data_IF_519088243623
#
_entry.id   IF_519088243623
#
_cell.length_a   1.000
_cell.length_b   1.000
_cell.length_c   1.000
_cell.angle_alpha   90.00
_cell.angle_beta   90.00
_cell.angle_gamma   90.00
#
_symmetry.space_group_name_H-M   'P 1'
#
loop_
_entity.id
_entity.type
_entity.pdbx_description
1 polymer ?
#
# COMPACT_ATOMS: atom_id res chain seq x y z
N UNK A 1 -14.81 7.13 -8.34
CA UNK A 1 -14.21 6.53 -10.16
C UNK A 1 -14.54 4.59 -9.57
N UNK A 2 -14.26 4.04 -10.02
CA UNK A 2 -13.95 2.55 -9.83
C UNK A 2 -13.30 2.28 -8.86
N UNK A 3 -11.98 2.77 -9.11
CA UNK A 3 -10.74 2.42 -8.75
C UNK A 3 -10.89 2.88 -6.54
N UNK A 4 -11.98 4.18 -6.59
CA UNK A 4 -12.46 4.42 -5.50
C UNK A 4 -13.32 3.53 -4.11
N UNK A 5 -14.02 2.82 -5.06
CA UNK A 5 -15.28 2.01 -4.88
C UNK A 5 -14.26 1.05 -4.03
N UNK A 6 -13.55 0.22 -4.83
CA UNK A 6 -12.75 -0.86 -4.38
C UNK A 6 -12.26 -0.66 -3.34
N UNK A 7 -11.49 0.66 -3.09
CA UNK A 7 -10.80 0.64 -1.67
C UNK A 7 -11.75 1.02 -0.61
N UNK A 8 -12.95 1.45 -0.81
CA UNK A 8 -14.29 1.62 -0.02
C UNK A 8 -14.16 -0.20 0.80
N UNK A 9 -14.93 -0.43 -0.66
CA UNK A 9 -15.11 -1.99 0.37
C UNK A 9 -14.15 -2.59 0.89
N UNK A 10 -13.33 -2.71 0.54
CA UNK A 10 -11.43 -3.02 1.33
C UNK A 10 -11.39 -2.57 2.83
N UNK A 11 -11.82 -1.32 2.82
CA UNK A 11 -11.58 -0.51 4.02
C UNK A 11 -12.89 -0.97 5.55
N UNK A 12 -13.97 -0.97 4.62
CA UNK A 12 -15.38 -1.41 5.08
C UNK A 12 -15.45 -2.78 5.64
N UNK A 13 -14.72 -3.60 5.22
CA UNK A 13 -14.24 -5.20 5.71
C UNK A 13 -13.00 -5.33 6.66
N UNK A 14 -11.98 -4.47 6.45
CA UNK A 14 -10.93 -4.53 6.91
C UNK A 14 -10.29 -3.82 8.20
N UNK A 15 -11.09 -2.72 7.74
CA UNK A 15 -10.98 -1.17 8.98
C UNK A 15 -9.81 -0.76 8.99
N UNK A 16 -9.06 -0.43 8.07
CA UNK A 16 -7.85 0.27 7.96
C UNK A 16 -7.63 1.57 7.70
N UNK A 17 -8.97 2.34 7.27
CA UNK A 17 -8.17 3.93 6.95
C UNK A 17 -9.51 4.12 8.39
N UNK A 18 -8.71 4.33 9.49
CA UNK A 18 -9.57 5.12 10.57
C UNK A 18 -9.11 6.63 10.96
N UNK A 19 -10.10 7.28 11.61
CA UNK A 19 -9.44 8.28 11.98
C UNK A 19 -8.34 8.80 12.83
N UNK A 20 -7.18 9.03 12.43
CA UNK A 20 -5.88 9.71 13.25
C UNK A 20 -4.76 8.79 12.13
N UNK A 21 -5.41 7.80 11.20
CA UNK A 21 -4.46 6.98 10.94
C UNK A 21 -3.20 7.28 9.27
N UNK A 22 -1.90 7.14 9.76
CA UNK A 22 -1.10 7.93 9.00
C UNK A 22 -1.03 6.63 7.49
N UNK A 23 -1.22 7.41 6.78
CA UNK A 23 -1.38 6.61 5.13
C UNK A 23 -0.49 7.16 4.25
N UNK A 24 0.12 6.41 3.50
CA UNK A 24 0.91 6.38 2.37
C UNK A 24 0.14 5.55 1.07
N UNK A 25 0.00 5.92 0.12
CA UNK A 25 -0.44 6.05 -1.38
C UNK A 25 0.34 5.67 -2.26
N UNK A 26 1.00 4.32 -3.17
CA UNK A 26 1.98 4.64 -3.78
C UNK A 26 1.53 4.42 -5.14
N UNK A 27 2.33 4.76 -5.91
CA UNK A 27 1.50 5.14 -7.34
C UNK A 27 0.14 5.71 -7.21
N UNK A 28 -0.23 7.28 -6.81
CA UNK A 28 -1.46 7.42 -6.14
C UNK A 28 -2.29 8.24 -7.29
N UNK A 29 -1.30 8.31 -8.72
CA UNK A 29 -2.45 9.16 -9.78
C UNK A 29 -3.49 7.86 -9.95
N UNK A 30 -4.65 8.28 -10.36
CA UNK A 30 -5.49 10.03 -10.64
C UNK A 30 -5.51 10.08 -9.03
N UNK A 31 -5.68 9.45 -8.36
CA UNK A 31 -5.69 10.32 -6.88
C UNK A 31 -7.37 9.76 -5.78
N UNK A 32 -7.85 8.69 -6.66
CA UNK A 32 -9.44 8.10 -6.35
C UNK A 32 -9.59 7.27 -4.58
N UNK A 33 -7.87 6.67 -4.90
CA UNK A 33 -7.59 6.13 -3.52
C UNK A 33 -7.55 7.26 -2.21
N UNK A 34 -6.26 8.29 -2.50
CA UNK A 34 -6.14 9.45 -1.66
C UNK A 34 -7.74 10.26 -1.29
N UNK A 35 -8.71 10.27 -2.34
CA UNK A 35 -9.73 10.96 -1.70
C UNK A 35 -10.77 10.16 -0.81
N UNK A 36 -10.38 8.86 -0.97
CA UNK A 36 -11.41 7.85 0.61
C UNK A 36 -10.28 8.03 1.43
N UNK A 37 -9.20 8.34 1.79
CA UNK A 37 -8.36 7.79 2.33
C UNK A 37 -8.37 9.23 3.46
N UNK A 38 -8.38 10.02 2.52
CA UNK A 38 -8.22 12.00 3.56
C UNK A 38 -9.79 11.66 4.31
N UNK A 39 -10.78 11.16 3.54
CA UNK A 39 -12.09 11.33 4.16
C UNK A 39 -12.32 10.39 5.35
N UNK A 40 -11.76 8.96 5.29
CA UNK A 40 -11.63 7.96 6.51
C UNK A 40 -11.09 8.15 7.30
N UNK A 41 -9.88 8.86 7.07
CA UNK A 41 -8.83 8.95 8.16
C UNK A 41 -8.96 10.46 8.87
N UNK A 42 -9.48 10.92 8.57
CA UNK A 42 -9.79 12.68 8.94
C UNK A 42 -9.22 13.35 8.76
N UNK A 43 -8.71 13.34 7.45
CA UNK A 43 -6.99 13.79 7.14
C UNK A 43 -7.35 15.84 7.55
N UNK A 44 -9.02 16.07 7.18
CA UNK A 44 -9.21 17.68 7.01
C UNK A 44 -9.73 18.17 8.34
N UNK A 45 -10.03 17.22 9.19
CA UNK A 45 -10.51 17.33 10.47
C UNK A 45 -12.34 17.18 10.75
N UNK A 46 -12.99 17.37 9.24
CA UNK A 46 -14.55 17.85 9.48
C UNK A 46 -14.89 16.67 10.65
N UNK A 47 -14.51 15.55 10.84
CA UNK A 47 -15.12 14.64 11.96
C UNK A 47 -14.65 15.17 13.03
N UNK A 48 -15.93 15.80 14.25
CA UNK A 48 -15.34 16.79 15.10
C UNK A 48 -15.00 15.98 16.23
N UNK A 49 -14.55 16.00 17.11
CA UNK A 49 -13.58 15.28 17.81
C UNK A 49 -12.92 13.83 17.84
N UNK A 50 -12.63 13.56 16.39
CA UNK A 50 -11.91 12.37 15.90
C UNK A 50 -10.56 13.18 15.94
N UNK A 51 -9.58 11.86 15.85
CA UNK A 51 -8.04 11.91 15.44
C UNK A 51 -8.05 12.78 14.04
N UNK A 52 -7.07 13.57 13.91
CA UNK A 52 -6.45 13.67 12.73
C UNK A 52 -5.56 12.65 12.19
N UNK A 53 -5.73 12.50 10.87
CA UNK A 53 -4.81 11.28 10.21
C UNK A 53 -3.85 12.52 9.39
N UNK A 54 -3.44 11.56 8.35
CA UNK A 54 -2.36 12.04 7.21
C UNK A 54 -2.43 11.42 6.29
N UNK A 55 -2.60 11.85 5.19
CA UNK A 55 -2.70 11.17 3.89
C UNK A 55 -1.47 11.88 3.09
N UNK A 56 -0.16 11.02 2.89
CA UNK A 56 1.05 11.07 1.55
C UNK A 56 0.72 10.31 0.35
N UNK A 57 0.62 10.80 -0.51
CA UNK A 57 0.53 10.19 -2.16
C UNK A 57 1.73 10.81 -2.92
N UNK A 58 2.83 9.60 -3.31
CA UNK A 58 3.82 9.75 -4.45
C UNK A 58 3.49 8.87 -5.45
N UNK A 59 3.72 9.42 -6.69
CA UNK A 59 4.14 9.12 -7.80
C UNK A 59 5.08 10.36 -8.61
N UNK A 60 5.37 9.09 -10.09
CA UNK A 60 6.23 9.76 -10.74
C UNK A 60 5.62 10.45 -11.93
N UNK A 61 4.54 10.83 -11.76
CA UNK A 61 3.67 11.66 -12.62
C UNK A 61 2.37 12.97 -11.40
N UNK A 62 2.54 14.22 -11.95
CA UNK A 62 2.16 14.91 -11.50
C UNK A 62 0.28 14.59 -11.69
N UNK A 63 -0.41 14.95 -10.26
CA UNK A 63 -1.62 14.77 -9.91
C UNK A 63 -2.08 15.98 -9.31
N UNK A 64 -3.10 16.42 -9.82
CA UNK A 64 -4.34 17.15 -9.53
C UNK A 64 -4.41 17.18 -7.97
N UNK A 65 -4.21 18.77 -7.19
CA UNK A 65 -4.15 18.83 -5.48
C UNK A 65 -5.24 18.10 -5.17
N UNK A 66 -5.25 17.24 -4.13
CA UNK A 66 -6.64 16.73 -3.52
C UNK A 66 -6.30 17.35 -2.09
N UNK A 67 -7.66 18.03 -1.81
CA UNK A 67 -7.58 18.95 0.10
C UNK A 67 -7.86 17.44 0.81
N UNK A 68 -6.72 17.93 1.57
CA UNK A 68 -6.12 16.78 2.67
C UNK A 68 -5.33 15.65 2.31
N UNK A 69 -4.30 15.95 1.62
CA UNK A 69 -3.48 14.72 0.89
C UNK A 69 -2.42 16.01 0.94
N UNK A 70 -1.17 15.35 0.84
CA UNK A 70 0.13 15.53 0.30
C UNK A 70 0.71 15.14 -0.89
N UNK A 71 0.80 15.44 -1.79
CA UNK A 71 1.31 14.68 -2.55
C UNK A 71 2.84 15.22 -3.62
N UNK A 72 3.43 14.10 -3.38
CA UNK A 72 4.82 14.53 -4.16
C UNK A 72 5.33 13.84 -5.55
N UNK A 73 5.86 14.32 -6.21
CA UNK A 73 6.48 13.65 -7.25
C UNK A 73 8.15 12.75 -6.82
N UNK A 74 7.57 11.18 -6.59
CA UNK A 74 8.54 11.07 -6.31
C UNK A 74 8.89 9.46 -6.33
N UNK A 75 10.13 8.83 -7.27
CA UNK A 75 10.11 7.30 -7.57
C UNK A 75 10.55 7.24 -5.61
N UNK A 76 9.46 6.24 -5.71
CA UNK A 76 9.38 5.05 -4.28
C UNK A 76 10.91 4.00 -4.56
N UNK A 77 11.24 3.61 -5.64
CA UNK A 77 12.48 3.03 -5.78
C UNK A 77 13.78 3.77 -5.17
N UNK A 78 14.07 4.90 -5.09
CA UNK A 78 14.59 5.64 -5.16
C UNK A 78 15.38 5.62 -4.27
N UNK A 79 17.03 5.57 -3.85
CA UNK A 79 17.52 5.99 -2.39
C UNK A 79 16.86 6.89 -1.76
N UNK A 80 16.61 6.47 -0.30
CA UNK A 80 16.24 7.41 0.74
C UNK A 80 14.91 7.98 0.20
N UNK A 81 14.03 7.35 -0.33
CA UNK A 81 12.49 7.84 -0.52
C UNK A 81 11.64 7.23 0.71
N UNK A 82 12.24 5.97 1.40
CA UNK A 82 11.49 6.16 2.88
C UNK A 82 11.65 6.62 3.69
N UNK A 83 12.66 7.30 3.55
CA UNK A 83 13.08 8.10 4.75
C UNK A 83 12.26 9.74 4.28
N UNK A 84 12.55 9.83 3.25
CA UNK A 84 12.19 11.09 2.81
C UNK A 84 10.26 11.21 3.33
N UNK A 85 9.38 9.83 2.75
CA UNK A 85 8.16 9.17 2.87
C UNK A 85 7.35 9.66 4.69
N UNK A 86 8.69 9.20 5.60
CA UNK A 86 8.71 9.13 6.89
C UNK A 86 9.22 10.72 7.78
N UNK A 87 9.87 11.39 6.74
CA UNK A 87 9.45 13.21 7.01
C UNK A 87 8.70 13.37 7.26
N UNK A 88 7.90 13.30 5.98
CA UNK A 88 6.74 14.15 5.54
C UNK A 88 5.10 13.84 6.94
N UNK A 89 5.34 12.53 6.99
CA UNK A 89 4.39 12.10 7.35
C UNK A 89 4.31 12.12 9.22
N UNK A 90 5.86 12.59 9.62
CA UNK A 90 6.48 12.39 10.99
C UNK A 90 6.45 11.62 11.76
N UNK A 91 7.02 10.72 11.44
CA UNK A 91 6.67 9.13 11.60
C UNK A 91 6.54 7.94 10.87
N UNK A 92 6.22 6.89 11.41
CA UNK A 92 5.79 5.85 10.39
C UNK A 92 4.38 6.00 10.20
N UNK A 93 4.55 5.19 9.05
CA UNK A 93 2.73 4.93 8.86
C UNK A 93 2.09 3.83 9.33
N UNK A 94 0.52 4.03 9.44
CA UNK A 94 -0.44 2.98 9.95
C UNK A 94 -0.54 1.90 8.71
N UNK A 95 -0.71 2.43 7.30
CA UNK A 95 -1.26 1.90 6.65
C UNK A 95 -0.21 2.80 4.81
N UNK A 96 -0.07 1.32 3.89
CA UNK A 96 0.49 1.53 2.85
C UNK A 96 -0.38 1.12 2.13
N UNK A 97 -0.66 2.04 0.90
CA UNK A 97 -1.88 1.00 -0.17
C UNK A 97 -0.73 1.63 -1.44
N UNK A 98 -0.88 -0.08 -2.70
CA UNK A 98 -0.05 0.37 -3.76
C UNK A 98 -1.16 0.11 -4.50
N UNK A 99 -1.29 1.10 -5.44
CA UNK A 99 -1.73 0.79 -6.78
C UNK A 99 -0.92 1.08 -8.30
N UNK A 100 0.03 0.11 -7.76
CA UNK A 100 1.10 0.55 -8.90
C UNK A 100 0.87 0.23 -10.52
N UNK A 101 0.22 -1.32 -10.28
CA UNK A 101 -0.24 -1.71 -11.78
C UNK A 101 -0.83 -0.90 -12.50
N UNK A 102 -1.72 -0.22 -12.36
CA UNK A 102 -2.48 1.16 -13.25
C UNK A 102 -0.96 1.92 -13.69
N UNK A 103 0.06 1.83 -13.36
CA UNK A 103 1.30 2.86 -13.81
C UNK A 103 2.07 2.02 -15.13
N UNK A 104 1.48 0.44 -15.32
CA UNK A 104 2.24 -0.56 -16.24
C UNK A 104 1.79 0.06 -17.47
N UNK A 105 2.87 -0.11 -18.65
CA UNK A 105 2.39 0.27 -19.72
C UNK A 105 1.69 -1.08 -20.46
N UNK A 106 1.93 -0.82 -21.68
CA UNK A 106 0.22 -1.91 -22.54
C UNK A 106 1.35 -2.63 -23.10
N UNK A 107 2.40 -3.65 -22.65
CA UNK A 107 2.78 -4.81 -23.38
C UNK A 107 2.80 -5.97 -22.05
N UNK A 108 1.75 -6.70 -22.83
CA UNK A 108 1.30 -8.03 -21.27
C UNK A 108 2.49 -8.00 -20.72
N UNK A 109 3.20 -9.45 -21.63
CA UNK A 109 4.40 -9.75 -21.14
C UNK A 109 5.37 -9.05 -20.03
N UNK A 110 5.72 -8.32 -20.74
CA UNK A 110 6.75 -7.58 -20.09
C UNK A 110 6.35 -6.21 -18.93
N UNK A 111 4.78 -6.20 -19.06
CA UNK A 111 4.23 -5.71 -17.94
C UNK A 111 3.78 -6.46 -16.67
N UNK A 112 3.51 -7.64 -16.96
CA UNK A 112 3.13 -8.94 -15.89
C UNK A 112 4.47 -8.77 -14.89
N UNK A 113 5.88 -8.92 -15.53
CA UNK A 113 6.48 -9.13 -14.41
C UNK A 113 6.74 -8.10 -13.87
N UNK A 114 6.71 -6.84 -14.60
CA UNK A 114 7.42 -5.33 -13.97
C UNK A 114 5.99 -4.90 -12.85
N UNK A 115 4.90 -5.81 -12.96
CA UNK A 115 3.71 -5.13 -11.77
C UNK A 115 4.05 -6.08 -10.55
N UNK A 116 4.28 -7.25 -11.29
CA UNK A 116 5.26 -7.94 -9.86
C UNK A 116 6.01 -7.67 -8.89
N UNK A 117 7.09 -7.35 -9.73
CA UNK A 117 8.81 -6.63 -9.30
C UNK A 117 8.37 -5.38 -8.50
N UNK A 118 7.36 -4.75 -8.62
CA UNK A 118 6.82 -3.15 -8.33
C UNK A 118 5.82 -3.39 -7.29
N UNK A 119 5.10 -4.70 -7.13
CA UNK A 119 4.27 -5.34 -5.75
C UNK A 119 5.45 -5.39 -4.69
N UNK A 120 6.33 -6.48 -5.00
CA UNK A 120 7.64 -6.66 -4.42
C UNK A 120 8.10 -5.78 -3.44
N UNK A 121 8.62 -4.63 -4.41
CA UNK A 121 9.08 -3.24 -4.04
C UNK A 121 8.17 -2.98 -3.09
N UNK A 122 6.98 -2.73 -3.66
CA UNK A 122 6.29 -2.23 -2.39
C UNK A 122 5.88 -2.38 -1.26
N UNK A 123 6.15 -3.97 -0.86
CA UNK A 123 5.76 -4.59 0.09
C UNK A 123 7.09 -4.57 1.15
N UNK A 124 8.24 -4.17 0.03
CA UNK A 124 9.80 -3.58 0.84
C UNK A 124 9.85 -2.45 1.87
N UNK A 125 9.27 -1.67 0.41
CA UNK A 125 8.77 0.07 1.18
C UNK A 125 8.18 -0.12 2.38
N UNK A 126 6.79 -0.92 2.38
CA UNK A 126 6.15 -0.64 3.69
C UNK A 126 6.80 -1.30 4.60
N UNK A 127 7.20 -2.48 4.62
CA UNK A 127 8.14 -2.70 5.87
C UNK A 127 9.32 -2.22 6.43
N UNK A 128 9.87 -1.39 5.52
CA UNK A 128 10.49 0.25 5.98
C UNK A 128 9.46 1.05 6.63
N UNK A 129 8.72 1.45 6.36
CA UNK A 129 7.80 2.72 6.74
C UNK A 129 7.04 2.01 8.26
N UNK A 130 6.41 1.01 8.12
CA UNK A 130 4.73 0.96 8.55
C UNK A 130 5.22 0.39 10.47
N UNK A 131 4.58 1.12 11.60
CA UNK A 131 4.20 0.66 12.26
C UNK A 131 3.97 -0.94 12.98
N UNK A 132 4.69 -1.39 14.02
CA UNK A 132 4.24 -2.75 14.11
C UNK A 132 2.20 -2.64 14.60
N UNK A 133 2.04 -3.55 13.91
CA UNK A 133 0.27 -3.69 13.65
C UNK A 133 -0.06 -3.14 12.65
N UNK A 134 0.49 -2.38 11.37
CA UNK A 134 -0.36 -1.75 10.69
C UNK A 134 -0.22 -2.71 9.22
N UNK A 135 -1.21 -2.01 8.35
CA UNK A 135 -1.68 -2.73 7.45
C UNK A 135 -1.32 -2.15 5.55
N UNK A 136 -0.76 -3.11 5.31
CA UNK A 136 -0.20 -3.24 3.79
C UNK A 136 -1.56 -3.78 2.55
N UNK A 137 -1.92 -3.13 1.70
CA UNK A 137 -2.94 -3.21 0.78
C UNK A 137 -2.34 -2.73 -0.45
N UNK A 138 -2.75 -3.85 -1.64
CA UNK A 138 -2.17 -3.99 -2.66
C UNK A 138 -2.69 -4.52 -4.10
N UNK A 139 -2.79 -3.90 -5.45
CA UNK A 139 -3.69 -3.93 -5.96
C UNK A 139 -2.04 -5.20 -7.00
N UNK A 140 -3.30 -6.70 -6.93
CA UNK A 140 -2.38 -7.21 -8.28
C UNK A 140 -3.38 -7.85 -8.71
N UNK A 141 -2.18 -8.46 -9.95
CA UNK A 141 -2.84 -9.26 -11.33
C UNK A 141 -2.76 -11.04 -10.30
N UNK A 142 -4.25 -11.55 -10.64
CA UNK A 142 -3.68 -12.93 -10.62
C UNK A 142 -2.89 -13.33 -11.72
N UNK A 143 -2.13 -14.98 -11.12
CA UNK A 143 -1.68 -15.64 -12.25
C UNK A 143 0.25 -15.29 -11.20
N UNK A 144 0.49 -16.49 -11.92
CA UNK A 144 1.70 -17.36 -10.96
C UNK A 144 2.88 -16.84 -10.36
N UNK A 145 2.79 -15.34 -10.36
CA UNK A 145 4.13 -15.05 -9.80
C UNK A 145 3.99 -13.89 -8.80
N UNK A 146 2.45 -14.70 -7.91
CA UNK A 146 2.51 -13.63 -6.58
C UNK A 146 2.84 -14.66 -5.82
N UNK A 147 2.92 -15.88 -5.64
CA UNK A 147 3.58 -16.62 -4.21
C UNK A 147 4.43 -16.21 -3.71
N UNK A 148 5.64 -15.25 -4.25
CA UNK A 148 6.74 -14.96 -3.69
C UNK A 148 6.24 -13.87 -3.29
N UNK A 149 5.42 -12.45 -3.61
CA UNK A 149 4.67 -11.92 -2.67
C UNK A 149 4.00 -12.35 -1.67
N UNK A 150 2.87 -13.69 -1.86
CA UNK A 150 2.58 -14.41 -0.68
C UNK A 150 4.02 -14.18 0.37
N UNK A 151 4.96 -14.99 0.13
CA UNK A 151 5.62 -15.50 0.96
C UNK A 151 6.21 -14.28 2.04
N UNK A 152 6.69 -13.49 1.05
CA UNK A 152 6.93 -12.30 1.56
C UNK A 152 6.30 -11.58 3.25
N UNK A 153 4.70 -11.66 2.66
CA UNK A 153 3.85 -10.74 3.34
C UNK A 153 3.67 -12.03 4.63
N UNK A 154 3.59 -12.99 4.38
CA UNK A 154 2.81 -14.24 5.59
C UNK A 154 4.16 -14.12 6.49
N UNK A 155 5.21 -13.87 6.10
CA UNK A 155 6.47 -13.60 7.24
C UNK A 155 6.18 -12.62 8.06
N UNK A 156 5.66 -11.71 7.61
CA UNK A 156 5.88 -9.97 7.99
C UNK A 156 4.53 -9.81 8.95
N UNK A 157 3.54 -10.41 8.55
CA UNK A 157 2.57 -9.32 8.81
C UNK A 157 1.38 -11.32 9.71
N UNK A 158 0.65 -10.80 9.99
CA UNK A 158 -0.19 -11.62 11.25
C UNK A 158 -1.43 -12.66 10.32
N UNK A 159 -1.83 -11.60 9.34
CA UNK A 159 -2.81 -11.99 8.46
C UNK A 159 -2.92 -11.49 6.92
N UNK A 160 -2.68 -12.72 5.66
CA UNK A 160 -2.54 -11.62 4.55
C UNK A 160 -4.28 -12.50 3.56
N UNK A 161 -5.37 -11.52 3.08
CA UNK A 161 -6.15 -11.84 2.79
C UNK A 161 -5.79 -11.31 1.29
N UNK A 162 -6.53 -12.81 0.59
CA UNK A 162 -6.44 -12.07 -0.90
C UNK A 162 -7.90 -11.99 -1.63
N UNK A 163 -8.29 -10.90 -1.90
CA UNK A 163 -9.62 -10.56 -2.20
C UNK A 163 -10.22 -9.94 -3.44
N UNK A 164 -11.01 -10.34 -3.77
CA UNK A 164 -11.84 -9.87 -4.73
C UNK A 164 -13.25 -9.38 -4.63
N UNK A 165 -13.24 -7.63 -4.80
CA UNK A 165 -14.30 -7.05 -4.23
C UNK A 165 -15.50 -7.28 -5.30
N UNK A 166 -16.68 -6.97 -4.80
CA UNK A 166 -17.77 -7.04 -5.40
C UNK A 166 -17.77 -5.84 -6.80
N UNK A 167 -17.06 -4.86 -6.25
CA UNK A 167 -17.11 -3.88 -7.75
C UNK A 167 -16.20 -4.26 -8.63
N UNK A 168 -15.17 -5.01 -8.24
CA UNK A 168 -14.45 -5.76 -9.66
C UNK A 168 -15.39 -6.53 -10.60
N UNK A 169 -15.34 -6.61 -12.20
CA UNK A 169 -15.89 -7.43 -13.24
C UNK A 169 -15.15 -8.69 -12.76
N UNK A 170 -16.47 -9.92 -13.50
CA UNK A 170 -16.00 -10.86 -13.17
C UNK A 170 -14.94 -11.36 -14.19
N UNK A 171 -14.82 -10.93 -15.30
CA UNK A 171 -13.42 -10.83 -16.18
C UNK A 171 -11.96 -10.08 -16.14
N UNK A 172 -12.29 -9.29 -14.84
CA UNK A 172 -11.13 -8.93 -14.21
C UNK A 172 -10.27 -9.90 -13.74
N UNK A 173 -8.86 -9.74 -14.07
CA UNK A 173 -7.95 -10.35 -13.45
C UNK A 173 -6.91 -9.97 -12.22
N UNK A 174 -8.18 -8.91 -11.75
CA UNK A 174 -7.65 -8.00 -10.57
C UNK A 174 -8.18 -8.53 -9.43
N UNK A 175 -6.77 -8.76 -8.36
CA UNK A 175 -7.70 -8.84 -6.96
C UNK A 175 -6.28 -7.84 -6.42
N UNK A 176 -7.11 -8.25 -4.71
CA UNK A 176 -6.26 -7.16 -3.65
C UNK A 176 -5.77 -8.30 -2.78
N UNK A 177 -4.42 -7.57 -2.35
CA UNK A 177 -3.68 -8.46 -0.85
C UNK A 177 -4.31 -7.26 -0.07
N UNK A 178 -4.47 -7.73 1.08
CA UNK A 178 -4.71 -7.09 2.40
C UNK A 178 -4.07 -7.66 3.28
N UNK A 179 -3.01 -7.05 3.78
CA UNK A 179 -1.84 -7.90 4.88
C UNK A 179 -1.69 -7.10 6.17
N UNK A 180 -2.61 -7.66 7.42
CA UNK A 180 -2.78 -6.88 8.70
C UNK A 180 -2.02 -7.02 9.59
N UNK A 181 -1.69 -6.73 10.38
CA UNK A 181 -0.93 -6.98 11.62
C UNK A 181 0.41 -7.23 11.31
N UNK A 182 1.37 -6.04 11.17
CA UNK A 182 2.85 -6.13 10.46
C UNK A 182 3.50 -6.07 11.96
N UNK A 183 4.63 -7.54 11.64
CA UNK A 183 5.06 -7.72 12.88
C UNK A 183 6.71 -6.72 12.82
N UNK A 184 6.91 -6.32 12.06
CA UNK A 184 7.99 -5.77 11.50
C UNK A 184 9.21 -6.45 10.48
N UNK A 185 9.69 -6.59 9.82
CA UNK A 185 10.92 -6.70 8.54
C UNK A 185 11.38 -7.95 9.79
N UNK A 186 11.12 -9.20 8.31
CA UNK A 186 11.19 -10.46 8.52
C UNK A 186 12.99 -10.55 8.46
N UNK A 187 13.71 -11.38 9.15
CA UNK A 187 14.85 -11.96 9.12
C UNK A 187 15.34 -11.96 7.65
N UNK A 188 16.54 -11.59 6.69
CA UNK A 188 17.05 -12.48 5.62
C UNK A 188 16.69 -13.93 5.61
N UNK A 189 16.78 -14.60 4.65
CA UNK A 189 16.48 -16.20 5.14
C UNK A 189 17.86 -16.56 5.20
N UNK A 190 19.09 -16.09 4.57
CA UNK A 190 20.53 -16.12 5.30
C UNK A 190 20.75 -16.38 6.94
N UNK A 191 20.09 -15.01 7.11
CA UNK A 191 20.42 -14.97 8.91
C UNK A 191 20.36 -15.91 9.66
N UNK A 192 19.01 -16.63 9.38
CA UNK A 192 18.44 -17.55 10.17
C UNK A 192 19.09 -18.47 10.14
N UNK A 193 19.93 -19.31 8.70
CA UNK A 193 20.15 -19.99 8.73
C UNK A 193 21.49 -20.13 9.30
N UNK A 194 22.55 -19.28 9.50
CA UNK A 194 23.66 -19.01 9.80
C UNK A 194 23.54 -18.71 11.43
N UNK A 195 22.37 -18.19 12.08
CA UNK A 195 22.35 -17.92 13.86
C UNK A 195 23.20 -19.29 14.19
N UNK A 196 24.54 -18.97 14.55
CA UNK A 196 25.22 -19.86 15.35
C UNK A 196 24.81 -20.22 16.77
N UNK A 197 24.34 -21.27 16.95
CA UNK A 197 24.06 -21.74 17.87
C UNK A 197 25.28 -21.32 19.44
N UNK A 198 25.49 -20.30 19.08
CA UNK A 198 26.61 -19.86 19.69
C UNK A 198 26.51 -20.02 21.27
#
# INVERSE_FOLDING_TARGET
>A
GRAAYKILELDDRFRFLVPGARVVDLGCAPGGWCQVAVQRVNALGEKSGKKIGRVIGVDLQEVAPIAGAEIHLLDFLSDGADEKVKEWLGGNADVVMSDMAAAASGHKGTDHLRIIALCEAAAEFAFDVLEPGGTFVAKVLAGGAEDSLQVMLKRAFDKVANVKPPASRADSSEKFVVATGFRGRPAAAGDGAISPSA
#
